data_IF_206294525002
#
_entry.id   IF_206294525002
#
_cell.length_a   1.000
_cell.length_b   1.000
_cell.length_c   1.000
_cell.angle_alpha   90.00
_cell.angle_beta   90.00
_cell.angle_gamma   90.00
#
_symmetry.space_group_name_H-M   'P 1'
#
loop_
_entity.id
_entity.type
_entity.pdbx_description
1 polymer ?
#
# COMPACT_ATOMS: atom_id res chain seq x y z
N UNK A 1 16.62 -1.43 -8.03
CA UNK A 1 17.38 -0.13 -8.14
C UNK A 1 15.94 0.65 -8.04
N UNK A 2 15.41 1.36 -7.16
CA UNK A 2 14.83 2.65 -6.49
C UNK A 2 15.64 3.68 -6.98
N UNK A 3 15.06 4.83 -8.19
CA UNK A 3 16.28 5.63 -8.35
C UNK A 3 16.38 6.74 -7.40
N UNK A 4 17.81 7.18 -7.18
CA UNK A 4 18.14 8.22 -6.19
C UNK A 4 17.75 9.35 -6.93
N UNK A 5 16.67 10.24 -6.14
CA UNK A 5 16.27 12.11 -6.39
C UNK A 5 15.07 12.58 -6.60
N UNK A 6 14.03 11.29 -6.34
CA UNK A 6 12.62 12.22 -6.72
C UNK A 6 12.09 11.83 -4.79
N UNK A 7 11.33 12.83 -3.95
CA UNK A 7 10.63 13.08 -3.11
C UNK A 7 9.72 12.26 -3.31
N UNK A 8 9.38 11.98 -4.32
CA UNK A 8 7.89 11.43 -4.62
C UNK A 8 7.17 10.04 -4.82
N UNK A 9 6.29 9.84 -3.88
CA UNK A 9 6.09 8.74 -4.14
C UNK A 9 5.81 7.79 -5.32
N UNK A 10 6.41 6.88 -5.42
CA UNK A 10 5.86 6.12 -6.49
C UNK A 10 4.99 4.42 -6.42
N UNK A 11 3.96 4.34 -7.24
CA UNK A 11 3.01 3.19 -7.47
C UNK A 11 3.93 2.34 -7.66
N UNK A 12 4.04 1.09 -6.25
CA UNK A 12 4.82 -0.40 -6.52
C UNK A 12 3.48 -1.01 -7.48
N UNK A 13 2.44 -1.24 -6.82
CA UNK A 13 1.94 -1.83 -7.58
C UNK A 13 0.27 -1.10 -6.58
N UNK A 14 -0.74 -1.99 -7.35
CA UNK A 14 -2.09 -1.62 -7.08
C UNK A 14 -2.92 -3.00 -6.59
N UNK A 15 -3.80 -3.25 -5.82
CA UNK A 15 -4.98 -4.56 -5.61
C UNK A 15 -6.46 -4.75 -7.03
N UNK A 16 -6.90 -5.65 -7.18
CA UNK A 16 -8.06 -5.94 -7.50
C UNK A 16 -9.14 -5.35 -6.80
N UNK A 17 -10.14 -4.73 -7.10
CA UNK A 17 -10.90 -4.25 -6.75
C UNK A 17 -11.77 -5.66 -6.14
N UNK A 18 -12.67 -4.96 -5.00
CA UNK A 18 -13.58 -6.17 -4.10
C UNK A 18 -15.26 -5.43 -4.14
N UNK A 19 -15.76 -5.91 -5.30
CA UNK A 19 -17.39 -4.87 -5.23
C UNK A 19 -17.96 -5.26 -3.81
N UNK A 20 -18.48 -4.42 -2.99
CA UNK A 20 -19.73 -4.85 -2.04
C UNK A 20 -19.08 -5.32 -0.63
N UNK A 21 -17.93 -4.92 -0.55
CA UNK A 21 -17.40 -4.87 0.71
C UNK A 21 -17.18 -4.25 1.92
N UNK A 22 -17.08 -4.41 3.13
CA UNK A 22 -17.00 -3.60 4.42
C UNK A 22 -15.64 -4.20 4.72
N UNK A 23 -14.88 -5.01 4.26
CA UNK A 23 -13.82 -6.13 4.78
C UNK A 23 -13.56 -6.93 3.73
N UNK A 24 -12.86 -6.11 2.94
CA UNK A 24 -12.17 -6.42 1.71
C UNK A 24 -11.08 -7.85 2.07
N UNK A 25 -10.73 -8.50 1.85
CA UNK A 25 -9.60 -9.54 1.74
C UNK A 25 -8.90 -9.98 0.42
N UNK A 26 -7.65 -9.11 -0.04
CA UNK A 26 -7.11 -8.93 -1.21
C UNK A 26 -6.33 -10.49 -1.26
N UNK A 27 -6.54 -10.86 -2.63
CA UNK A 27 -6.01 -12.24 -3.07
C UNK A 27 -4.50 -11.71 -3.62
N UNK A 28 -4.44 -10.07 -4.51
CA UNK A 28 -3.04 -9.77 -5.09
C UNK A 28 -1.65 -9.53 -4.40
N UNK A 29 -0.55 -10.41 -4.20
CA UNK A 29 0.02 -10.47 -3.51
C UNK A 29 1.55 -9.27 -4.00
N UNK A 30 1.96 -8.49 -3.16
CA UNK A 30 3.72 -7.89 -3.55
C UNK A 30 4.70 -8.14 -3.45
N UNK A 31 5.46 -8.86 -4.56
CA UNK A 31 7.08 -9.47 -4.12
C UNK A 31 7.88 -8.33 -3.56
N UNK A 32 8.70 -8.20 -2.98
CA UNK A 32 9.56 -6.57 -2.41
C UNK A 32 10.89 -7.40 -1.75
N UNK A 33 12.06 -6.91 -2.34
CA UNK A 33 13.57 -7.66 -1.82
C UNK A 33 13.53 -6.71 -0.22
N UNK A 34 13.79 -7.15 0.79
CA UNK A 34 14.29 -6.58 1.94
C UNK A 34 15.90 -6.35 1.84
N UNK A 35 16.26 -4.91 2.44
CA UNK A 35 17.65 -4.98 2.53
C UNK A 35 17.84 -4.22 3.82
N UNK A 36 18.67 -4.88 4.87
CA UNK A 36 18.64 -4.59 6.32
C UNK A 36 19.54 -3.25 6.80
N UNK A 37 20.30 -3.00 5.54
CA UNK A 37 20.94 -1.77 5.74
C UNK A 37 19.87 -0.25 5.39
N UNK A 38 18.82 -0.50 4.46
CA UNK A 38 17.96 0.64 3.77
C UNK A 38 16.84 0.83 4.41
N UNK A 39 15.99 2.13 4.99
CA UNK A 39 15.38 2.10 4.89
C UNK A 39 14.25 2.55 4.26
N UNK A 40 13.38 1.08 3.87
CA UNK A 40 12.34 0.74 2.40
C UNK A 40 11.24 1.59 3.23
N UNK A 41 10.44 3.04 2.85
CA UNK A 41 9.69 3.73 3.06
C UNK A 41 8.26 3.08 2.26
N UNK A 42 6.84 2.34 2.31
CA UNK A 42 6.29 2.35 2.08
C UNK A 42 4.73 3.07 2.42
N UNK A 43 3.84 3.57 1.62
CA UNK A 43 3.05 4.37 1.41
C UNK A 43 1.48 3.33 0.95
N UNK A 44 0.37 3.37 2.00
CA UNK A 44 -0.77 2.39 1.46
C UNK A 44 -1.94 3.40 1.25
N UNK A 45 -2.38 3.32 0.06
CA UNK A 45 -4.01 4.36 -0.48
C UNK A 45 -4.84 3.71 -0.21
N UNK A 46 -5.81 3.88 0.25
CA UNK A 46 -7.03 3.18 0.41
C UNK A 46 -8.44 3.99 -0.25
N UNK A 47 -8.95 3.19 -1.28
CA UNK A 47 -9.86 4.00 -2.12
C UNK A 47 -11.45 3.24 -1.88
N UNK A 48 -12.60 4.07 -2.50
CA UNK A 48 -13.71 3.41 -2.50
C UNK A 48 -13.96 3.63 -4.20
N UNK A 49 -13.98 2.43 -4.89
CA UNK A 49 -13.72 2.34 -6.44
C UNK A 49 -15.60 2.68 -6.79
N UNK A 50 -16.01 3.73 -7.30
CA UNK A 50 -17.13 3.72 -7.74
C UNK A 50 -17.83 3.91 -9.54
N UNK A 51 -16.40 3.75 -9.80
CA UNK A 51 -16.12 3.11 -11.37
C UNK A 51 -15.05 2.28 -11.99
N UNK A 52 -15.29 2.17 -13.31
CA UNK A 52 -14.43 1.40 -14.27
C UNK A 52 -12.90 1.85 -14.70
N UNK A 53 -13.04 2.99 -13.99
CA UNK A 53 -12.06 4.10 -14.36
C UNK A 53 -10.78 3.40 -13.64
N UNK A 54 -9.73 3.62 -14.39
CA UNK A 54 -8.35 2.98 -13.36
C UNK A 54 -7.38 4.74 -13.14
N UNK A 55 -8.22 5.99 -13.09
CA UNK A 55 -7.62 7.04 -12.87
C UNK A 55 -8.62 7.46 -11.04
N UNK A 56 -7.39 7.40 -10.39
CA UNK A 56 -7.63 7.29 -9.01
C UNK A 56 -8.04 9.12 -8.40
N UNK A 57 -8.03 9.74 -9.28
CA UNK A 57 -8.83 10.92 -9.04
C UNK A 57 -10.49 10.97 -9.17
N UNK A 58 -10.81 10.30 -9.43
CA UNK A 58 -12.42 9.65 -9.79
C UNK A 58 -13.03 8.76 -8.29
N UNK A 59 -12.13 8.75 -7.83
CA UNK A 59 -12.45 7.33 -6.84
C UNK A 59 -12.27 8.19 -5.21
N UNK A 60 -13.33 7.46 -4.03
CA UNK A 60 -13.14 8.48 -3.05
C UNK A 60 -12.05 7.98 -1.89
N UNK A 61 -11.67 8.64 -1.90
CA UNK A 61 -10.29 8.18 -0.69
C UNK A 61 -10.62 8.04 0.39
N UNK A 62 -10.47 7.05 0.78
CA UNK A 62 -10.87 6.57 2.58
C UNK A 62 -10.00 6.74 3.32
N UNK A 63 -8.49 6.95 3.00
CA UNK A 63 -7.00 7.02 3.68
C UNK A 63 -6.01 6.47 3.65
N UNK A 64 -5.15 7.06 4.52
CA UNK A 64 -3.36 6.45 4.03
C UNK A 64 -3.13 5.81 5.44
N UNK A 65 -1.91 4.67 4.99
CA UNK A 65 -0.95 4.40 6.06
C UNK A 65 0.67 4.94 5.59
N UNK A 66 1.47 5.07 6.45
CA UNK A 66 2.77 5.28 6.46
C UNK A 66 3.48 3.72 7.28
N UNK A 67 4.37 3.01 7.20
CA UNK A 67 5.09 2.20 7.77
C UNK A 67 6.83 2.28 6.71
N UNK A 68 7.19 1.42 7.23
CA UNK A 68 8.91 0.61 6.25
C UNK A 68 8.73 -0.89 6.11
N UNK A 69 9.04 -1.39 5.08
CA UNK A 69 9.30 -2.73 4.82
C UNK A 69 10.12 -3.44 6.58
N UNK A 70 10.68 -2.88 7.09
CA UNK A 70 11.61 -3.60 8.49
C UNK A 70 10.39 -3.34 9.33
N UNK A 71 9.36 -2.15 9.18
CA UNK A 71 8.14 -2.37 10.85
C UNK A 71 7.37 -3.71 10.28
N UNK A 72 6.92 -4.17 8.96
CA UNK A 72 6.16 -5.19 8.91
C UNK A 72 6.86 -6.37 9.06
N UNK A 73 8.12 -6.38 8.71
CA UNK A 73 9.31 -7.96 8.88
C UNK A 73 9.24 -7.78 10.48
N UNK A 74 9.52 -6.87 10.75
CA UNK A 74 10.08 -6.93 12.44
C UNK A 74 8.23 -7.03 13.73
N UNK A 75 7.25 -6.92 12.94
CA UNK A 75 6.10 -7.16 13.62
C UNK A 75 5.89 -8.16 14.56
N UNK A 76 4.94 -8.73 15.46
CA UNK A 76 4.99 -9.82 15.81
C UNK A 76 3.62 -10.80 14.82
N UNK A 77 4.67 -12.38 14.22
CA UNK A 77 3.91 -12.92 13.40
C UNK A 77 4.18 -12.11 11.96
N UNK A 78 4.99 -11.10 11.69
CA UNK A 78 5.18 -10.61 10.40
C UNK A 78 4.01 -9.96 9.98
N UNK A 79 3.41 -9.57 10.63
CA UNK A 79 1.88 -8.69 10.58
C UNK A 79 1.51 -7.46 11.19
N UNK A 80 0.94 -6.36 10.43
CA UNK A 80 1.32 -5.20 11.06
C UNK A 80 -0.02 -5.20 11.18
N UNK A 81 -0.45 -3.88 11.68
CA UNK A 81 -2.39 -3.51 11.73
C UNK A 81 -2.37 -1.94 12.40
N UNK A 82 -2.73 -1.54 11.47
CA UNK A 82 -2.80 0.21 11.71
C UNK A 82 -4.35 0.97 10.93
N UNK A 83 -4.32 1.89 11.62
CA UNK A 83 -5.78 2.61 11.42
C UNK A 83 -5.43 3.66 9.87
N UNK A 84 -6.18 3.61 9.19
CA UNK A 84 -5.52 4.91 8.23
C UNK A 84 -5.95 5.89 8.69
N UNK A 85 -5.22 6.85 8.17
CA UNK A 85 -5.01 8.68 8.89
C UNK A 85 -5.59 9.71 7.66
#
# INVERSE_FOLDING_TARGET
VQGLGTKEWREFGRTEVIDNTLNPDFVRKFVLDFFFEEKQNLRFDVYNVDTRSSNLSKHDFLGQMFCTLGEIIGSAGSRLERTLS
#
